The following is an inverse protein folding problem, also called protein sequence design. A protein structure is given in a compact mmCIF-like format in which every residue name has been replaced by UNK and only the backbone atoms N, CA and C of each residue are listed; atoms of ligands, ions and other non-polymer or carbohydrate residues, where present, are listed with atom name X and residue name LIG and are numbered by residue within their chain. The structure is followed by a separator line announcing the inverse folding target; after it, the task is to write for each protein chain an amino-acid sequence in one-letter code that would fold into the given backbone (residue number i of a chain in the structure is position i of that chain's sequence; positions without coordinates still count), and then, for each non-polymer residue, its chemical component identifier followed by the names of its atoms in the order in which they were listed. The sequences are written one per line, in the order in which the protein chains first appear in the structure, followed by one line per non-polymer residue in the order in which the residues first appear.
data_IF_257385551099
#
_entry.id   IF_257385551099
#
_cell.length_a   1.000
_cell.length_b   1.000
_cell.length_c   1.000
_cell.angle_alpha   90.00
_cell.angle_beta   90.00
_cell.angle_gamma   90.00
#
_symmetry.space_group_name_H-M   'P 1'
#
loop_
_entity.id
_entity.type
_entity.pdbx_description
1 polymer ?
#
# COMPACT_ATOMS: atom_id res chain seq x y z
N UNK A 1 -9.74 15.75 -4.61
CA UNK A 1 -8.93 14.32 -4.29
C UNK A 1 -9.48 14.16 -2.33
N UNK A 2 -9.29 12.64 -2.14
CA UNK A 2 -10.13 12.11 -0.75
C UNK A 2 -8.73 11.29 0.21
N UNK A 3 -9.13 11.76 1.35
CA UNK A 3 -7.52 10.75 2.14
C UNK A 3 -8.49 9.59 2.75
N UNK A 4 -7.49 8.62 2.54
CA UNK A 4 -7.51 6.94 3.04
C UNK A 4 -6.30 6.60 3.65
N UNK A 5 -6.42 5.59 4.65
CA UNK A 5 -5.32 5.36 5.28
C UNK A 5 -5.36 3.37 4.98
N UNK A 6 -4.38 3.02 5.09
CA UNK A 6 -4.12 1.23 5.35
C UNK A 6 -4.27 1.17 7.06
N UNK A 7 -4.91 0.16 6.91
CA UNK A 7 -5.33 -0.89 8.25
C UNK A 7 -4.23 -2.13 8.69
N UNK A 8 -3.37 -1.80 7.82
CA UNK A 8 -1.99 -3.00 8.02
C UNK A 8 -0.77 -2.74 8.94
N UNK A 9 -0.95 -1.20 9.07
CA UNK A 9 -0.07 -0.39 10.07
C UNK A 9 0.02 -0.76 11.38
N UNK A 10 -0.79 -1.26 11.73
CA UNK A 10 -0.54 -1.29 13.53
C UNK A 10 -1.85 -2.63 13.04
N UNK A 11 -1.49 -3.55 14.52
CA UNK A 11 -2.20 -4.84 14.62
C UNK A 11 -3.19 -4.83 15.84
N UNK A 12 -4.14 -4.42 15.14
CA UNK A 12 -5.72 -3.91 15.85
C UNK A 12 -6.43 -4.28 15.54
N UNK A 13 -8.28 -4.41 15.30
CA UNK A 13 -9.41 -4.77 15.36
C UNK A 13 -9.57 -3.89 14.04
N UNK A 14 -10.37 -4.37 12.86
CA UNK A 14 -10.47 -3.39 11.98
C UNK A 14 -11.56 -2.26 12.50
N UNK A 15 -12.65 -2.46 12.90
CA UNK A 15 -13.70 -1.86 13.85
C UNK A 15 -12.65 -0.48 14.71
N UNK A 16 -11.86 -0.76 15.58
CA UNK A 16 -10.93 -0.03 16.25
C UNK A 16 -10.21 1.10 15.09
N UNK A 17 -9.53 0.66 13.97
CA UNK A 17 -9.08 1.66 12.78
C UNK A 17 -10.01 2.52 12.24
N UNK A 18 -11.45 1.74 11.41
CA UNK A 18 -12.65 2.68 11.08
C UNK A 18 -12.91 3.44 11.62
N UNK A 19 -13.53 3.18 13.34
CA UNK A 19 -13.85 4.26 14.26
C UNK A 19 -13.07 5.73 14.56
N UNK A 20 -11.35 5.11 14.25
CA UNK A 20 -10.41 6.31 14.97
C UNK A 20 -10.61 7.36 13.82
N UNK A 21 -10.46 6.47 12.29
CA UNK A 21 -10.20 7.23 11.00
C UNK A 21 -11.48 8.07 10.81
N UNK A 22 -12.62 7.50 10.86
CA UNK A 22 -14.19 7.89 10.75
C UNK A 22 -14.01 9.12 11.81
N UNK A 23 -13.01 9.63 13.30
CA UNK A 23 -13.59 9.95 14.33
C UNK A 23 -12.61 11.39 13.70
N UNK A 24 -11.15 11.15 13.13
CA UNK A 24 -10.20 12.30 12.22
C UNK A 24 -10.99 12.93 11.21
N UNK A 25 -12.11 12.25 10.62
CA UNK A 25 -12.42 12.97 9.47
C UNK A 25 -12.00 12.05 7.98
N UNK A 26 -11.79 11.09 8.24
CA UNK A 26 -11.38 10.04 6.67
C UNK A 26 -12.76 9.57 6.05
N UNK A 27 -12.45 9.52 4.47
CA UNK A 27 -13.78 9.15 4.46
C UNK A 27 -13.56 7.80 3.56
N UNK A 28 -12.10 7.21 3.48
CA UNK A 28 -11.86 6.08 3.04
C UNK A 28 -10.64 5.21 3.73
N UNK A 29 -10.90 4.42 3.53
CA UNK A 29 -10.12 3.07 3.97
C UNK A 29 -9.50 2.58 2.67
N UNK A 30 -7.76 2.12 2.88
CA UNK A 30 -7.41 1.23 2.47
C UNK A 30 -7.36 -0.42 2.75
N UNK A 31 -8.10 -1.44 2.44
CA UNK A 31 -8.30 -2.47 3.27
C UNK A 31 -6.95 -3.71 3.01
N UNK A 32 -6.16 -4.15 3.95
CA UNK A 32 -4.85 -5.24 3.76
C UNK A 32 -5.42 -6.61 2.89
N UNK A 33 -4.67 -6.95 1.70
CA UNK A 33 -4.81 -7.71 0.80
C UNK A 33 -4.76 -9.01 1.86
N UNK A 34 -5.56 -9.15 3.10
CA UNK A 34 -6.06 -10.80 3.62
C UNK A 34 -7.19 -11.20 2.83
N UNK A 35 -7.86 -11.59 2.16
CA UNK A 35 -9.25 -12.03 1.77
C UNK A 35 -9.34 -12.98 3.00
N UNK A 36 -8.64 -13.83 3.27
CA UNK A 36 -8.63 -14.92 4.20
C UNK A 36 -9.25 -14.61 5.72
N UNK A 37 -8.80 -13.22 6.08
CA UNK A 37 -9.30 -12.57 7.36
C UNK A 37 -10.63 -12.06 7.65
N UNK A 38 -11.23 -11.36 6.20
CA UNK A 38 -12.23 -10.96 6.73
C UNK A 38 -13.46 -11.64 5.52
N UNK A 39 -14.50 -11.21 6.48
CA UNK A 39 -15.91 -11.68 5.96
C UNK A 39 -16.52 -10.16 5.52
N UNK A 40 -16.56 -10.17 3.99
CA UNK A 40 -16.72 -9.08 2.93
C UNK A 40 -18.32 -8.25 3.53
N UNK A 41 -19.00 -9.17 4.23
CA UNK A 41 -20.48 -8.84 4.80
C UNK A 41 -20.24 -7.81 5.94
N UNK A 42 -19.46 -8.25 7.04
CA UNK A 42 -19.78 -7.85 7.87
C UNK A 42 -18.39 -6.51 8.04
N UNK A 43 -17.56 -6.83 7.16
CA UNK A 43 -16.85 -5.50 6.88
C UNK A 43 -17.77 -4.53 6.09
N UNK A 44 -18.51 -4.54 5.50
CA UNK A 44 -18.89 -3.68 4.49
C UNK A 44 -20.47 -3.31 5.46
N UNK A 45 -21.28 -3.56 6.41
CA UNK A 45 -21.77 -3.19 7.84
C UNK A 45 -20.99 -2.39 8.68
N UNK A 46 -20.04 -2.65 9.02
CA UNK A 46 -18.80 -1.52 9.62
C UNK A 46 -18.58 -0.41 9.06
N UNK A 47 -18.00 -0.55 8.01
CA UNK A 47 -17.96 0.76 7.03
C UNK A 47 -18.88 1.60 6.89
N UNK A 48 -20.15 1.25 6.29
CA UNK A 48 -21.60 1.40 6.71
C UNK A 48 -22.13 2.61 7.86
N UNK A 49 -21.88 1.66 9.38
CA UNK A 49 -22.04 2.42 10.43
C UNK A 49 -21.20 3.69 10.59
N UNK A 50 -19.83 3.50 10.31
CA UNK A 50 -19.22 4.69 10.03
C UNK A 50 -18.83 5.90 9.06
N UNK A 51 -19.59 5.36 8.38
CA UNK A 51 -19.83 6.51 6.98
C UNK A 51 -18.21 6.51 6.33
N UNK A 52 -17.47 4.99 6.29
CA UNK A 52 -16.35 5.47 5.42
C UNK A 52 -16.49 4.19 4.41
N UNK A 53 -15.67 4.16 3.47
CA UNK A 53 -16.14 3.34 2.24
C UNK A 53 -14.66 2.83 2.27
N UNK A 54 -14.69 1.44 1.53
CA UNK A 54 -13.57 0.81 0.97
C UNK A 54 -13.00 1.62 -0.35
N UNK A 55 -12.15 2.12 -0.31
CA UNK A 55 -11.47 2.33 -1.16
C UNK A 55 -10.56 1.37 -2.34
N UNK A 56 -10.26 0.64 -1.69
CA UNK A 56 -9.04 -0.31 -2.31
C UNK A 56 -7.97 -1.48 -1.81
N UNK A 57 -7.29 -1.75 -2.11
CA UNK A 57 -6.75 -2.90 -0.91
C UNK A 57 -5.10 -2.93 -1.68
N UNK A 58 -4.01 -2.77 -1.11
CA UNK A 58 -2.54 -3.22 -1.09
C UNK A 58 -2.56 -4.58 -0.97
N UNK A 59 -1.93 -5.41 -1.86
CA UNK A 59 -1.55 -6.83 -2.20
C UNK A 59 -0.22 -7.18 -0.91
N UNK A 60 -0.51 -7.80 0.06
CA UNK A 60 0.45 -8.44 0.81
C UNK A 60 1.43 -9.19 0.45
N UNK A 61 2.55 -9.22 -0.66
CA UNK A 61 3.19 -9.73 -0.93
C UNK A 61 4.37 -10.43 0.00
N UNK A 62 3.65 -11.17 0.81
CA UNK A 62 4.63 -12.03 1.90
C UNK A 62 4.82 -13.52 1.74
N UNK A 63 6.01 -13.75 2.32
CA UNK A 63 6.49 -15.38 2.33
C UNK A 63 6.11 -16.02 0.54
N UNK A 64 5.64 -17.01 0.31
CA UNK A 64 5.80 -17.85 -0.93
C UNK A 64 5.04 -17.05 -2.00
N UNK A 65 3.95 -15.51 -1.62
CA UNK A 65 3.72 -14.90 -2.66
C UNK A 65 4.38 -13.72 -3.81
N UNK A 66 4.26 -14.68 -5.03
CA UNK A 66 5.56 -14.23 -5.72
C UNK A 66 4.96 -14.14 -7.69
N UNK A 67 4.50 -13.12 -8.45
CA UNK A 67 4.42 -13.78 -9.63
C UNK A 67 5.45 -14.01 -10.10
N UNK A 68 6.38 -13.32 -9.54
CA UNK A 68 7.59 -13.93 -11.29
C UNK A 68 8.36 -15.32 -10.44
N UNK A 69 7.93 -15.91 -9.51
CA UNK A 69 8.66 -17.01 -9.12
C UNK A 69 9.18 -18.16 -10.41
N UNK A 70 10.38 -19.16 -10.12
CA UNK A 70 10.57 -19.94 -10.68
C UNK A 70 9.61 -20.71 -11.08
N UNK A 71 9.41 -21.34 -9.63
CA UNK A 71 8.00 -21.84 -9.79
C UNK A 71 7.12 -21.97 -10.09
N UNK A 72 6.17 -22.46 -11.34
CA UNK A 72 5.44 -22.33 -12.41
C UNK A 72 4.02 -22.62 -11.46
N UNK A 73 3.91 -23.57 -10.32
CA UNK A 73 3.08 -23.69 -9.14
C UNK A 73 2.94 -22.45 -7.70
N UNK A 74 4.04 -21.83 -7.64
CA UNK A 74 4.10 -20.99 -6.80
C UNK A 74 3.45 -19.34 -7.59
N UNK A 75 3.66 -19.49 -8.68
CA UNK A 75 3.19 -18.50 -9.49
C UNK A 75 2.01 -18.29 -9.56
N UNK A 76 1.08 -19.73 -9.79
CA UNK A 76 -0.45 -19.87 -10.26
C UNK A 76 -1.23 -19.42 -8.93
N UNK A 77 -0.58 -20.23 -7.59
CA UNK A 77 -0.69 -19.66 -6.31
C UNK A 77 -1.01 -18.18 -6.08
N UNK A 78 -0.12 -17.60 -6.15
CA UNK A 78 0.09 -15.94 -6.23
C UNK A 78 -1.03 -15.31 -7.16
N UNK A 79 -1.22 -15.65 -8.60
CA UNK A 79 -2.39 -15.10 -8.84
C UNK A 79 -3.46 -15.40 -8.18
N UNK A 80 -3.54 -16.48 -7.84
CA UNK A 80 -4.97 -16.76 -7.49
C UNK A 80 -5.37 -15.39 -6.53
N UNK A 81 -4.25 -15.80 -5.22
CA UNK A 81 -4.14 -14.93 -4.28
C UNK A 81 -4.49 -13.36 -4.56
N UNK A 82 -4.21 -12.74 -6.01
CA UNK A 82 -4.49 -11.07 -6.16
C UNK A 82 -5.51 -11.53 -6.46
N UNK A 83 -6.29 -12.48 -7.06
CA UNK A 83 -7.44 -12.65 -7.94
C UNK A 83 -8.50 -12.45 -6.68
N UNK A 84 -8.50 -13.64 -5.77
CA UNK A 84 -8.82 -13.08 -4.22
C UNK A 84 -8.88 -11.89 -3.82
N UNK A 85 -7.89 -10.57 -3.67
CA UNK A 85 -8.25 -10.00 -3.47
C UNK A 85 -9.09 -8.90 -4.23
N UNK A 86 -8.73 -9.24 -5.54
CA UNK A 86 -9.90 -8.30 -6.68
C UNK A 86 -11.18 -8.48 -6.15
N UNK A 87 -11.48 -9.85 -6.19
CA UNK A 87 -12.91 -10.55 -5.60
C UNK A 87 -13.21 -9.45 -3.90
N UNK A 88 -12.31 -9.25 -2.71
CA UNK A 88 -13.00 -8.72 -1.55
C UNK A 88 -13.01 -7.51 -2.27
N UNK A 89 -12.10 -6.95 -2.95
CA UNK A 89 -12.14 -4.98 -3.05
C UNK A 89 -14.15 -5.24 -3.70
N UNK A 90 -13.93 -5.74 -4.98
CA UNK A 90 -15.49 -5.85 -5.54
C UNK A 90 -16.57 -6.04 -3.95
N UNK A 91 -16.72 -6.86 -3.66
CA UNK A 91 -17.78 -7.41 -2.53
C UNK A 91 -17.71 -6.07 -1.69
N UNK A 92 -16.53 -5.71 -1.48
CA UNK A 92 -16.82 -4.24 -0.80
C UNK A 92 -17.27 -3.22 -0.91
N UNK A 93 -17.37 -2.96 -2.53
CA UNK A 93 -17.96 -1.99 -3.37
C UNK A 93 -16.29 -1.04 -3.87
N UNK A 94 -14.99 -0.93 -3.40
CA UNK A 94 -13.94 -0.85 -3.63
C UNK A 94 -13.51 -0.40 -5.33
N UNK A 95 -12.49 0.44 -5.49
CA UNK A 95 -12.41 1.01 -6.73
C UNK A 95 -11.17 0.34 -7.19
N UNK A 96 -9.68 -0.14 -6.61
CA UNK A 96 -8.97 -0.64 -7.27
C UNK A 96 -7.96 -1.57 -6.16
N UNK A 97 -6.73 -2.34 -6.94
CA UNK A 97 -6.14 -3.17 -6.17
C UNK A 97 -4.30 -2.90 -6.50
N UNK A 98 -3.65 -2.39 -5.28
CA UNK A 98 -2.35 -1.97 -5.65
C UNK A 98 -1.39 -3.24 -5.61
N UNK A 99 -0.76 -4.12 -6.56
CA UNK A 99 0.07 -4.70 -6.36
C UNK A 99 1.61 -4.64 -6.79
N UNK A 100 2.47 -5.19 -5.39
CA UNK A 100 4.05 -5.59 -5.85
C UNK A 100 4.09 -6.76 -6.55
N UNK A 101 4.79 -6.98 -7.78
CA UNK A 101 4.75 -7.95 -8.52
C UNK A 101 5.67 -9.15 -7.60
N UNK A 102 6.70 -8.76 -7.05
CA UNK A 102 7.46 -9.69 -6.56
C UNK A 102 7.62 -10.02 -4.83
N UNK A 103 7.63 -10.86 -4.54
CA UNK A 103 7.68 -11.09 -2.59
C UNK A 103 8.78 -9.75 -2.01
N UNK A 104 7.87 -9.21 -1.36
CA UNK A 104 8.54 -8.24 -0.08
C UNK A 104 9.50 -8.91 0.33
N UNK A 105 10.92 -8.13 0.49
CA UNK A 105 11.94 -8.89 1.44
C UNK A 105 12.79 -9.32 0.72
N UNK A 106 12.51 -9.93 -0.12
CA UNK A 106 13.22 -10.69 -1.60
C UNK A 106 13.84 -10.02 -2.67
N UNK A 107 15.50 -9.77 -2.45
CA UNK A 107 16.79 -9.03 -3.12
C UNK A 107 17.26 -9.51 -3.66
N UNK A 108 17.09 -11.11 -4.00
CA UNK A 108 17.79 -11.53 -4.80
C UNK A 108 17.12 -12.49 -5.85
N UNK A 109 17.35 -12.39 -7.19
CA UNK A 109 16.70 -12.38 -8.75
C UNK A 109 16.81 -14.49 -8.76
N UNK A 110 16.44 -14.80 -9.11
CA UNK A 110 15.57 -17.03 -8.71
C UNK A 110 16.18 -17.03 -10.75
N UNK A 111 16.43 -16.35 -11.80
CA UNK A 111 15.96 -16.78 -13.08
C UNK A 111 17.10 -15.34 -13.91
N UNK A 112 17.11 -15.41 -15.13
CA UNK A 112 17.31 -13.97 -15.77
C UNK A 112 16.48 -12.68 -16.29
N UNK A 113 16.96 -11.78 -16.09
CA UNK A 113 15.87 -10.53 -16.19
C UNK A 113 14.71 -10.61 -17.27
N UNK A 114 14.83 -11.33 -18.48
CA UNK A 114 14.11 -11.34 -19.48
C UNK A 114 12.65 -12.81 -19.31
N UNK A 115 13.31 -13.66 -18.50
CA UNK A 115 12.73 -15.04 -17.80
C UNK A 115 12.00 -14.73 -17.10
N UNK A 116 12.11 -13.33 -15.80
CA UNK A 116 11.18 -12.61 -14.28
C UNK A 116 10.29 -11.73 -15.11
N UNK A 117 10.82 -11.07 -15.92
CA UNK A 117 10.08 -10.03 -16.73
C UNK A 117 8.63 -10.90 -17.47
N UNK A 118 8.97 -12.08 -18.30
CA UNK A 118 7.60 -12.84 -18.79
C UNK A 118 7.34 -13.31 -17.85
N UNK A 119 7.64 -14.07 -16.75
CA UNK A 119 6.64 -14.39 -15.61
C UNK A 119 5.68 -13.47 -15.14
N UNK A 120 6.52 -12.07 -15.02
CA UNK A 120 5.72 -11.29 -14.25
C UNK A 120 4.58 -10.71 -15.45
N UNK A 121 4.85 -10.43 -16.26
CA UNK A 121 3.63 -9.91 -17.89
C UNK A 121 3.00 -10.87 -17.14
N UNK A 122 3.54 -12.49 -17.60
CA UNK A 122 2.09 -13.26 -18.01
C UNK A 122 1.29 -13.64 -16.53
N UNK A 123 1.34 -13.73 -15.69
CA UNK A 123 0.89 -13.46 -14.09
C UNK A 123 -0.30 -12.02 -13.88
N UNK A 124 0.44 -10.96 -14.23
CA UNK A 124 -0.19 -9.66 -14.48
C UNK A 124 -1.32 -10.18 -15.31
N UNK A 125 -1.44 -10.28 -16.18
CA UNK A 125 -2.39 -10.54 -17.81
C UNK A 125 -3.08 -11.55 -17.08
N UNK A 126 -3.27 -12.22 -16.33
CA UNK A 126 -4.53 -13.24 -16.16
C UNK A 126 -5.52 -12.93 -14.31
N UNK A 127 -4.22 -11.46 -14.14
CA UNK A 127 -4.96 -10.83 -12.99
C UNK A 127 -5.34 -9.62 -13.78
N UNK A 128 -4.91 -9.25 -14.34
CA UNK A 128 -6.01 -8.20 -15.16
C UNK A 128 -6.92 -8.35 -16.18
N UNK A 129 -7.16 -9.51 -16.87
CA UNK A 129 -8.41 -9.74 -17.23
C UNK A 129 -9.51 -10.12 -16.51
N UNK A 130 -9.20 -10.70 -14.90
CA UNK A 130 -9.80 -10.71 -14.12
C UNK A 130 -10.30 -9.45 -13.57
N UNK A 131 -9.43 -8.17 -12.90
CA UNK A 131 -9.40 -7.36 -13.02
C UNK A 131 -10.78 -6.62 -13.24
N UNK A 132 -10.47 -6.36 -14.83
CA UNK A 132 -11.24 -5.60 -15.61
C UNK A 132 -12.45 -6.33 -15.67
N UNK A 133 -12.96 -7.48 -16.10
CA UNK A 133 -14.29 -8.57 -15.90
C UNK A 133 -14.54 -7.29 -14.41
N UNK A 134 -14.41 -7.89 -13.54
CA UNK A 134 -14.65 -7.56 -12.41
C UNK A 134 -15.43 -5.62 -11.85
N UNK A 135 -14.70 -4.92 -12.95
CA UNK A 135 -14.53 -3.39 -12.41
C UNK A 135 -13.55 -2.24 -11.84
N UNK A 136 -12.60 -3.65 -11.42
CA UNK A 136 -11.44 -2.94 -10.52
C UNK A 136 -10.03 -2.35 -11.26
N UNK A 137 -9.92 -1.37 -11.15
CA UNK A 137 -8.63 -0.96 -11.55
C UNK A 137 -7.29 -2.01 -11.10
N UNK A 138 -6.32 -2.09 -11.58
CA UNK A 138 -5.01 -2.62 -11.20
C UNK A 138 -3.94 -1.88 -11.14
N UNK A 139 -3.02 -1.16 -9.76
CA UNK A 139 -2.29 -0.47 -10.15
C UNK A 139 -0.77 -0.94 -9.64
N UNK A 140 0.30 -1.43 -10.51
CA UNK A 140 1.62 -1.78 -10.24
C UNK A 140 2.57 -0.81 -9.04
N UNK A 141 2.59 -1.02 -8.27
CA UNK A 141 3.25 -0.68 -7.25
C UNK A 141 5.30 -0.76 -7.21
N UNK A 142 5.78 0.39 -7.37
CA UNK A 142 7.38 -0.09 -6.93
C UNK A 142 7.64 0.05 -6.03
N UNK A 143 8.19 -0.51 -5.49
CA UNK A 143 9.02 -0.53 -4.39
C UNK A 143 10.52 -0.21 -4.04
N UNK A 144 11.02 -0.19 -3.29
CA UNK A 144 12.64 0.51 -2.63
C UNK A 144 13.22 -0.90 -3.11
N UNK A 145 14.93 -0.76 -3.66
CA UNK A 145 15.69 -1.73 -3.90
C UNK A 145 15.73 -2.49 -2.27
N UNK A 146 15.95 -1.99 -1.50
CA UNK A 146 16.19 -2.72 -0.04
C UNK A 146 15.04 -3.71 0.16
N UNK A 147 13.61 -3.89 -0.58
CA UNK A 147 11.96 -4.23 -0.20
C UNK A 147 12.45 -5.31 -1.86
N UNK A 148 12.23 -5.41 -2.89
CA UNK A 148 12.60 -5.87 -3.92
C UNK A 148 13.58 -5.16 -4.74
N UNK A 149 14.11 -6.27 -5.62
CA UNK A 149 15.07 -6.34 -6.70
C UNK A 149 14.36 -6.03 -8.06
N UNK A 150 13.13 -6.43 -8.43
CA UNK A 150 12.60 -6.70 -9.39
C UNK A 150 12.09 -4.73 -10.25
N UNK A 151 11.08 -4.38 -9.45
CA UNK A 151 10.25 -2.38 -9.74
C UNK A 151 10.48 -2.21 -8.83
N UNK A 152 11.30 -1.04 -9.15
CA UNK A 152 11.73 -0.12 -7.94
C UNK A 152 11.13 1.48 -8.34
N UNK A 153 11.46 1.94 -9.65
CA UNK A 153 10.73 3.10 -9.76
C UNK A 153 9.30 3.20 -11.13
N UNK A 154 9.32 3.98 -10.93
CA UNK A 154 8.02 4.69 -11.78
C UNK A 154 8.11 4.03 -13.12
N UNK A 155 9.04 4.69 -13.68
CA UNK A 155 8.93 4.33 -15.31
C UNK A 155 9.42 2.82 -15.73
N UNK A 156 9.79 1.92 -14.43
CA UNK A 156 9.72 0.78 -14.31
C UNK A 156 8.38 0.00 -14.16
N UNK A 157 7.99 0.54 -13.47
CA UNK A 157 6.49 0.12 -12.99
C UNK A 157 5.29 0.40 -14.43
N UNK A 158 5.40 1.65 -14.86
CA UNK A 158 5.06 2.48 -16.13
C UNK A 158 5.37 1.36 -17.48
N UNK A 159 6.30 0.81 -17.83
CA UNK A 159 6.41 -0.54 -18.48
C UNK A 159 5.83 -1.44 -18.32
N UNK A 160 5.84 -1.87 -17.42
CA UNK A 160 5.24 -3.39 -17.11
C UNK A 160 3.67 -3.10 -16.92
N UNK A 161 2.82 -1.96 -16.86
CA UNK A 161 1.77 -1.52 -16.91
C UNK A 161 1.31 -1.98 -18.35
N UNK A 162 2.15 -1.00 -19.02
CA UNK A 162 1.86 -1.06 -20.66
C UNK A 162 1.82 -2.62 -20.98
N UNK A 163 2.85 -3.40 -20.67
CA UNK A 163 3.25 -4.58 -21.27
C UNK A 163 1.76 -5.78 -20.39
N UNK A 164 1.26 -5.18 -19.65
CA UNK A 164 -0.12 -6.01 -19.57
C UNK A 164 -1.11 -5.53 -19.34
N UNK A 165 -1.48 -4.40 -19.40
CA UNK A 165 -2.80 -3.96 -20.37
C UNK A 165 -2.95 -2.51 -20.57
N UNK A 166 -3.98 -2.22 -21.28
CA UNK A 166 -4.04 -0.84 -21.90
C UNK A 166 -4.65 0.10 -20.57
N UNK A 167 -5.35 -0.46 -19.44
CA UNK A 167 -5.92 -0.16 -18.48
C UNK A 167 -5.20 -0.17 -17.35
N UNK A 168 -4.14 -1.17 -17.26
CA UNK A 168 -3.27 -1.41 -16.08
C UNK A 168 -2.75 -0.17 -15.65
N UNK A 169 -2.69 0.12 -14.22
CA UNK A 169 -2.32 1.62 -14.04
C UNK A 169 -1.04 1.25 -13.29
N UNK A 170 -0.29 2.48 -12.53
CA UNK A 170 0.33 2.35 -11.76
C UNK A 170 0.05 3.11 -10.46
N UNK A 171 0.66 2.49 -9.45
CA UNK A 171 0.54 3.10 -7.78
C UNK A 171 1.61 3.59 -7.52
N UNK A 172 1.90 4.66 -6.92
CA UNK A 172 3.21 5.15 -6.68
C UNK A 172 2.98 5.46 -5.18
N UNK A 173 4.46 5.12 -4.52
CA UNK A 173 4.30 5.88 -3.06
C UNK A 173 5.55 6.73 -3.20
N UNK A 174 5.28 7.97 -1.96
CA UNK A 174 6.18 9.15 -1.96
C UNK A 174 7.14 8.61 -1.21
N UNK A 175 7.06 7.65 -0.06
CA UNK A 175 8.42 7.30 0.43
C UNK A 175 9.26 6.09 -0.37
N UNK A 176 8.94 5.49 -1.21
CA UNK A 176 10.06 4.67 -2.01
C UNK A 176 10.35 5.42 -2.73
N UNK A 177 9.74 6.63 -3.67
CA UNK A 177 9.85 7.57 -4.79
C UNK A 177 11.31 7.94 -3.96
N UNK A 178 10.76 9.04 -2.92
CA UNK A 178 12.22 9.45 -2.34
C UNK A 178 13.68 8.84 -2.33
N UNK A 179 13.26 7.64 -2.50
CA UNK A 179 14.81 6.44 -2.29
C UNK A 179 15.17 6.17 -3.63
N UNK A 180 14.24 6.03 -4.77
CA UNK A 180 14.16 5.49 -5.88
C UNK A 180 14.37 6.48 -6.97
N UNK A 181 13.82 7.64 -7.61
CA UNK A 181 13.29 8.09 -7.96
C UNK A 181 14.49 9.53 -8.11
N UNK A 182 14.99 10.00 -8.96
CA UNK A 182 15.98 11.05 -9.22
C UNK A 182 15.47 12.79 -9.10
N UNK A 183 13.89 12.61 -9.51
CA UNK A 183 13.12 13.76 -9.23
C UNK A 183 11.70 12.93 -9.08
N UNK A 184 10.90 13.13 -8.05
CA UNK A 184 9.91 12.38 -7.47
C UNK A 184 8.81 13.26 -8.17
N UNK A 185 8.83 14.47 -8.64
CA UNK A 185 8.05 15.31 -9.69
C UNK A 185 7.94 15.35 -10.64
N UNK A 186 8.62 14.79 -11.30
CA UNK A 186 8.96 14.26 -12.59
C UNK A 186 8.42 12.67 -12.61
N UNK A 187 8.80 11.90 -12.05
CA UNK A 187 8.06 10.72 -12.26
C UNK A 187 6.59 10.40 -12.17
N UNK A 188 6.21 11.56 -11.35
CA UNK A 188 4.62 11.82 -11.16
C UNK A 188 3.97 12.53 -12.74
N UNK A 189 4.56 13.05 -12.99
CA UNK A 189 4.58 14.02 -14.51
C UNK A 189 4.40 12.63 -15.45
N UNK A 190 5.53 11.33 -15.34
CA UNK A 190 5.55 10.68 -16.68
C UNK A 190 4.32 9.76 -16.61
N UNK A 191 4.02 9.55 -14.79
CA UNK A 191 2.35 8.71 -14.61
C UNK A 191 1.31 9.45 -15.45
N UNK A 192 1.15 10.50 -15.19
CA UNK A 192 0.18 10.71 -16.40
C UNK A 192 -0.99 9.86 -17.23
N UNK A 193 -2.21 10.14 -16.93
CA UNK A 193 -3.13 9.10 -17.39
C UNK A 193 -2.87 7.53 -17.08
N UNK A 194 -2.04 7.16 -16.18
CA UNK A 194 -1.65 5.59 -15.80
C UNK A 194 -1.86 5.45 -14.57
N UNK A 195 -1.67 6.85 -13.30
CA UNK A 195 -1.58 6.35 -12.13
C UNK A 195 -3.00 6.39 -11.61
N UNK A 196 -3.00 5.26 -11.08
CA UNK A 196 -4.45 4.62 -10.25
C UNK A 196 -4.42 4.79 -8.77
N UNK A 197 -3.50 5.16 -8.01
CA UNK A 197 -2.78 5.01 -6.78
C UNK A 197 -1.96 6.20 -6.38
N UNK A 198 -2.27 6.46 -5.22
CA UNK A 198 -0.51 7.50 -4.43
C UNK A 198 -0.55 7.27 -3.30
N UNK A 199 0.15 6.44 -2.46
CA UNK A 199 0.36 6.35 -1.17
C UNK A 199 1.40 7.07 -0.46
N UNK A 200 0.86 7.55 0.41
CA UNK A 200 1.55 8.65 1.27
C UNK A 200 2.40 8.51 2.54
N UNK A 201 3.81 8.80 2.46
CA UNK A 201 3.97 8.40 3.91
C UNK A 201 5.95 9.24 3.65
N UNK A 202 5.86 10.01 4.77
CA UNK A 202 7.26 10.83 4.45
C UNK A 202 8.49 10.00 4.30
N UNK A 203 9.44 10.95 3.82
CA UNK A 203 11.11 10.85 3.27
C UNK A 203 11.47 9.32 4.28
N UNK A 204 10.65 9.44 5.74
CA UNK A 204 11.42 8.69 7.03
C UNK A 204 10.41 7.50 7.21
N UNK A 205 9.56 7.66 6.41
CA UNK A 205 8.52 6.70 6.70
C UNK A 205 7.67 6.86 7.72
N UNK A 206 7.63 8.24 8.40
CA UNK A 206 6.54 8.41 9.10
C UNK A 206 5.44 9.39 8.86
N UNK A 207 4.76 9.58 9.31
CA UNK A 207 3.22 10.22 9.03
C UNK A 207 3.75 11.46 8.47
N UNK A 208 3.15 11.51 7.04
CA UNK A 208 3.04 12.72 6.62
C UNK A 208 3.46 14.40 7.20
N UNK A 209 3.95 15.12 7.30
CA UNK A 209 4.43 16.24 7.13
C UNK A 209 5.65 15.94 8.99
N UNK A 210 6.12 14.88 8.74
CA UNK A 210 6.97 14.27 10.05
C UNK A 210 8.63 13.94 9.42
N UNK A 211 8.20 14.61 8.53
CA UNK A 211 9.93 14.58 7.29
C UNK A 211 10.16 15.45 6.70
N UNK A 212 10.49 15.55 5.57
CA UNK A 212 11.08 16.80 4.51
C UNK A 212 10.13 17.21 3.36
N UNK A 213 9.53 16.22 2.95
CA UNK A 213 8.33 16.25 2.01
C UNK A 213 7.78 17.54 1.77
N UNK A 214 7.83 17.92 0.47
CA UNK A 214 7.49 19.23 -0.22
C UNK A 214 5.93 18.43 -0.18
N UNK A 215 4.53 18.44 0.66
CA UNK A 215 4.11 18.02 0.41
C UNK A 215 2.62 18.88 -0.48
N UNK A 216 3.09 20.36 0.01
CA UNK A 216 2.09 20.92 -1.29
C UNK A 216 2.97 21.00 -2.80
N UNK A 217 3.74 20.69 -2.75
CA UNK A 217 4.24 20.86 -4.40
C UNK A 217 4.00 19.24 -4.79
N UNK A 218 4.13 18.25 -4.00
CA UNK A 218 3.71 16.77 -4.80
C UNK A 218 1.97 17.34 -4.99
N UNK A 219 1.03 17.59 -3.97
CA UNK A 219 -0.32 17.44 -4.43
C UNK A 219 -0.47 18.22 -5.64
N UNK A 220 0.41 19.58 -5.82
CA UNK A 220 0.16 20.37 -6.68
C UNK A 220 0.61 19.67 -8.35
N UNK A 221 1.62 19.18 -7.97
CA UNK A 221 2.02 18.04 -9.12
C UNK A 221 0.92 16.95 -9.49
N UNK A 222 0.31 16.39 -8.30
CA UNK A 222 -0.45 15.57 -8.96
C UNK A 222 -2.20 16.08 -9.65
N UNK A 223 -2.03 17.13 -9.57
CA UNK A 223 -3.34 18.20 -9.70
C UNK A 223 -3.07 18.35 -11.22
N UNK A 224 -1.74 18.77 -11.29
CA UNK A 224 -1.38 19.16 -12.78
C UNK A 224 -1.38 18.05 -13.49
N UNK A 225 -1.01 16.94 -13.60
CA UNK A 225 -1.45 15.49 -13.71
C UNK A 225 -2.80 14.81 -14.36
N UNK A 226 -3.51 15.98 -13.65
CA UNK A 226 -5.23 15.94 -13.59
C UNK A 226 -5.96 14.67 -12.48
N UNK A 227 -4.93 13.80 -11.61
CA UNK A 227 -4.72 13.02 -10.64
C UNK A 227 -6.33 13.40 -9.64
N UNK A 228 -7.46 13.12 -9.37
CA UNK A 228 -8.21 13.62 -8.38
C UNK A 228 -8.91 12.45 -8.16
N UNK A 229 -8.12 11.65 -7.24
CA UNK A 229 -8.71 10.34 -6.88
C UNK A 229 -7.91 10.55 -5.16
N UNK A 230 -7.66 9.35 -4.82
CA UNK A 230 -7.45 9.44 -3.18
C UNK A 230 -6.01 9.45 -2.72
N UNK A 231 -5.34 9.84 -2.38
CA UNK A 231 -4.14 9.87 -1.25
C UNK A 231 -3.92 8.72 0.00
N UNK A 232 -3.67 7.67 -0.07
CA UNK A 232 -3.79 6.56 0.88
C UNK A 232 -2.60 6.49 1.98
N UNK A 233 -2.52 6.79 3.17
CA UNK A 233 -1.75 7.20 4.18
C UNK A 233 -1.30 5.50 4.61
N UNK A 234 0.35 5.72 4.25
CA UNK A 234 0.69 4.33 4.70
C UNK A 234 2.31 4.44 5.24
N UNK A 235 1.77 4.76 6.56
CA UNK A 235 3.19 5.36 7.51
C UNK A 235 3.40 3.41 7.81
N UNK A 236 5.06 3.52 8.37
CA UNK A 236 6.05 2.82 8.72
C UNK A 236 6.93 3.29 10.06
N UNK A 237 6.25 3.99 11.20
CA UNK A 237 7.25 3.96 11.96
C UNK A 237 8.40 3.91 13.08
N UNK A 238 9.55 3.93 12.79
CA UNK A 238 10.64 3.21 12.94
C UNK A 238 10.62 3.15 14.55
N UNK A 239 10.87 1.98 14.64
CA UNK A 239 11.17 1.04 16.14
C UNK A 239 12.33 2.20 17.01
N UNK A 240 12.37 3.15 17.84
CA UNK A 240 13.47 4.06 18.58
C UNK A 240 13.63 3.37 19.65
N UNK A 241 14.28 2.28 20.28
CA UNK A 241 14.87 1.79 21.50
C UNK A 241 15.63 2.84 22.84
N UNK A 242 16.37 3.97 22.09
CA UNK A 242 17.36 4.68 22.39
C UNK A 242 16.95 5.68 23.34
N UNK A 243 17.60 5.95 24.66
CA UNK A 243 17.25 7.27 25.27
C UNK A 243 17.25 8.79 24.62
N UNK A 244 17.77 8.61 23.12
CA UNK A 244 17.07 10.20 22.19
C UNK A 244 15.93 9.22 21.29
N UNK A 245 14.97 8.86 21.89
CA UNK A 245 14.04 8.83 21.41
C UNK A 245 13.15 10.12 21.30
N UNK A 246 12.56 10.62 20.66
CA UNK A 246 12.24 12.02 20.87
C UNK A 246 10.59 11.65 20.80
N UNK A 247 9.97 10.54 20.73
CA UNK A 247 8.83 9.89 21.70
C UNK A 247 8.16 8.92 22.64
N UNK A 248 8.98 9.17 24.10
CA UNK A 248 9.09 8.40 24.95
C UNK A 248 8.50 7.28 25.53
N UNK A 249 6.90 7.80 24.69
CA UNK A 249 5.91 6.77 25.13
C UNK A 249 5.26 6.06 23.40
N UNK A 250 6.28 6.19 22.42
CA UNK A 250 5.73 5.79 21.61
C UNK A 250 5.60 3.94 21.16
N UNK A 251 6.40 3.34 21.90
CA UNK A 251 6.55 1.98 21.74
C UNK A 251 5.44 0.95 22.85
N UNK A 252 5.02 -0.17 22.88
CA UNK A 252 4.36 -1.00 24.09
C UNK A 252 5.85 -1.25 24.59
N UNK A 253 5.75 -1.04 25.94
CA UNK A 253 6.79 -1.56 26.52
C UNK A 253 6.85 -3.06 27.02
N UNK A 254 6.26 -3.81 26.71
CA UNK A 254 6.16 -5.43 26.89
C UNK A 254 5.63 -6.19 25.29
N UNK A 255 6.83 -6.02 24.83
CA UNK A 255 6.65 -6.89 23.58
C UNK A 255 6.48 -8.72 23.90
N UNK A 256 6.27 -8.83 25.62
CA UNK A 256 6.44 -9.98 25.66
C UNK A 256 4.64 -10.56 25.83
N UNK A 257 3.69 -9.66 26.06
CA UNK A 257 2.44 -9.72 25.87
C UNK A 257 1.25 -9.76 24.60
N UNK A 258 2.36 -9.64 23.45
CA UNK A 258 2.00 -9.84 22.11
C UNK A 258 1.87 -11.33 22.00
N UNK A 259 0.15 -11.82 21.55
CA UNK A 259 0.04 -12.81 21.04
C UNK A 259 0.59 -13.18 19.97
N UNK A 260 0.98 -14.79 19.67
CA UNK A 260 1.46 -15.38 18.32
C UNK A 260 0.92 -14.44 16.80
N UNK A 261 -0.22 -14.34 16.74
CA UNK A 261 -0.52 -13.61 16.27
C UNK A 261 -0.19 -12.30 15.56
N UNK A 262 -0.39 -11.71 16.77
CA UNK A 262 0.00 -9.75 16.46
C UNK A 262 1.66 -9.83 16.07
N UNK A 263 2.44 -10.76 16.93
CA UNK A 263 4.27 -11.07 16.47
C UNK A 263 3.92 -11.04 15.28
N UNK A 264 3.12 -12.11 15.07
CA UNK A 264 3.68 -12.54 13.23
C UNK A 264 2.60 -11.55 12.46
N UNK A 265 2.15 -10.56 12.54
CA UNK A 265 1.82 -9.50 11.94
C UNK A 265 2.67 -8.66 11.83
N UNK A 266 3.51 -8.36 13.30
CA UNK A 266 4.39 -7.17 12.81
C UNK A 266 5.74 -7.77 12.17
N UNK A 267 6.23 -8.67 12.44
CA UNK A 267 7.10 -9.88 11.54
C UNK A 267 7.09 -9.54 9.82
N UNK A 268 5.56 -10.13 9.55
CA UNK A 268 5.73 -10.25 8.25
C UNK A 268 5.58 -9.05 7.60
N UNK A 269 4.91 -7.54 8.37
CA UNK A 269 4.41 -6.28 7.54
C UNK A 269 5.97 -5.47 7.66
N UNK A 270 6.69 -5.92 8.72
CA UNK A 270 7.57 -5.12 9.20
C UNK A 270 7.45 -4.01 10.13
N UNK A 271 5.91 -3.87 10.82
CA UNK A 271 5.60 -2.97 11.14
C UNK A 271 6.22 -2.71 12.97
N UNK A 272 6.39 -1.82 13.66
CA UNK A 272 6.28 -1.79 14.92
C UNK A 272 5.34 -1.89 15.71
N UNK A 273 5.56 -2.58 17.22
CA UNK A 273 4.82 -2.62 18.14
C UNK A 273 4.34 -0.75 18.88
N UNK A 274 3.63 -0.19 18.23
CA UNK A 274 3.96 0.95 19.01
C UNK A 274 2.41 1.30 19.49
N UNK A 275 2.53 2.28 20.62
CA UNK A 275 1.29 2.27 21.36
C UNK A 275 -0.31 2.73 20.57
N UNK A 276 -1.04 2.56 21.01
CA UNK A 276 -2.21 3.19 20.48
C UNK A 276 -2.09 4.74 20.43
N UNK A 277 -2.02 5.32 21.45
CA UNK A 277 -2.23 7.13 21.17
C UNK A 277 -1.30 7.50 20.43
N UNK A 278 -0.10 7.02 20.24
CA UNK A 278 1.12 7.23 18.93
C UNK A 278 1.19 6.96 17.75
N UNK A 279 0.33 5.63 17.71
CA UNK A 279 -0.76 5.43 16.44
C UNK A 279 -1.60 6.33 16.25
N UNK A 280 -2.59 6.74 16.64
CA UNK A 280 -3.93 7.71 16.63
C UNK A 280 -2.74 9.41 16.11
N UNK A 281 -1.82 9.81 17.07
CA UNK A 281 -1.04 11.03 16.95
C UNK A 281 -0.64 10.80 15.32
N UNK A 282 0.21 9.85 15.10
CA UNK A 282 0.47 9.68 13.57
C UNK A 282 -0.65 9.62 12.70
N UNK A 283 -1.73 9.34 12.66
CA UNK A 283 -3.03 9.20 11.93
C UNK A 283 -3.63 10.70 12.08
N UNK A 284 -3.78 11.21 12.85
CA UNK A 284 -4.35 12.89 13.61
C UNK A 284 -3.35 13.83 12.36
N UNK A 285 -2.27 13.66 12.54
CA UNK A 285 -0.71 14.14 12.03
C UNK A 285 -0.99 13.89 10.55
N UNK A 286 -1.01 13.12 9.79
CA UNK A 286 -1.28 12.52 8.67
C UNK A 286 -2.58 13.59 7.95
N UNK A 287 -3.73 13.36 8.39
CA UNK A 287 -4.65 13.77 8.23
C UNK A 287 -4.62 15.51 8.14
N UNK A 288 -4.36 16.11 9.35
CA UNK A 288 -4.08 17.75 9.12
C UNK A 288 -2.62 18.07 8.36
N UNK A 289 -2.07 17.28 8.07
CA UNK A 289 -0.91 17.92 7.15
C UNK A 289 -1.38 17.85 5.52
N UNK A 290 -2.46 16.80 5.22
CA UNK A 290 -2.75 16.74 3.93
C UNK A 290 -4.10 16.99 3.68
N UNK A 291 -5.37 17.37 4.42
CA UNK A 291 -6.56 17.79 4.39
C UNK A 291 -6.81 19.00 3.94
N UNK A 292 -5.73 20.02 4.64
CA UNK A 292 -5.58 21.40 4.33
C UNK A 292 -4.64 21.58 2.80
N UNK A 293 -4.63 20.52 2.25
CA UNK A 293 -3.71 21.07 0.45
C UNK A 293 -5.24 20.02 -0.50
N UNK A 294 -6.19 19.37 0.28
CA UNK A 294 -7.01 18.78 -0.21
C UNK A 294 -7.93 19.81 -1.33
#
# INVERSE_FOLDING_TARGET
MELSIHNWMRSETLETTIRRIAALGYTKLEIAGSPEQYNTKEVRHLLQQYNVSCWGSVTLMLGERNLLAKDEAQRARSVQYVKDVVRMVKELDGHMVSVVPGTVGKIVPEARPEEEWQWAVDSLKEVYTYAEESGILLGIEPINRFETYFINRGDQALALAEAVGPKCGVCLDSFHMNMEEADIYDAIRRAKGRLVGFHVADNNRMAPGMGHLDWGKIVGTLREIGYDDVLSVEFCSPLDRTPANPYPNSLDENPKDLSPEQRKFLEDHGSTAVTEEFYAMLTRKSYETLSVLL
#
